data_IF_972534071534
#
_entry.id   IF_972534071534
#
_cell.length_a   1.000
_cell.length_b   1.000
_cell.length_c   1.000
_cell.angle_alpha   90.00
_cell.angle_beta   90.00
_cell.angle_gamma   90.00
#
_symmetry.space_group_name_H-M   'P 1'
#
loop_
_entity.id
_entity.type
_entity.pdbx_description
1 polymer ?
#
# COMPACT_ATOMS: atom_id res chain seq x y z
N UNK A 1 26.20 12.55 32.61
CA UNK A 1 24.30 12.51 32.03
C UNK A 1 24.94 12.04 30.81
N UNK A 2 24.48 10.60 30.88
CA UNK A 2 24.67 10.25 29.08
C UNK A 2 22.86 10.39 29.21
N UNK A 3 22.66 10.98 28.00
CA UNK A 3 21.07 10.51 27.57
C UNK A 3 20.47 9.74 26.91
N UNK A 4 20.57 8.32 27.29
CA UNK A 4 19.77 6.89 27.12
C UNK A 4 18.39 7.60 25.86
N UNK A 5 19.00 7.98 24.91
CA UNK A 5 18.01 8.28 23.68
C UNK A 5 17.62 7.04 23.49
N UNK A 6 16.30 6.79 24.42
CA UNK A 6 15.40 5.79 24.26
C UNK A 6 14.79 5.64 22.93
N UNK A 7 15.23 5.27 21.60
CA UNK A 7 14.69 5.17 20.54
C UNK A 7 13.67 4.27 20.39
N UNK A 8 12.57 4.84 20.90
CA UNK A 8 11.24 4.78 20.83
C UNK A 8 11.00 3.84 19.56
N UNK A 9 10.71 2.71 19.44
CA UNK A 9 10.32 1.85 18.40
C UNK A 9 8.89 1.73 17.82
N UNK A 10 8.55 3.08 17.23
CA UNK A 10 7.49 3.12 17.25
C UNK A 10 6.81 2.47 16.23
N UNK A 11 5.75 1.85 16.73
CA UNK A 11 5.06 0.83 15.90
C UNK A 11 4.24 1.06 14.51
N UNK A 12 4.40 0.59 13.72
CA UNK A 12 3.16 1.22 12.82
C UNK A 12 2.14 1.76 12.96
N UNK A 13 2.06 2.90 12.56
CA UNK A 13 0.86 3.78 12.76
C UNK A 13 -0.54 3.89 12.04
N UNK A 14 -1.33 2.71 12.49
CA UNK A 14 -2.59 2.40 11.53
C UNK A 14 -4.21 3.05 12.15
N UNK A 15 -4.49 3.78 10.67
CA UNK A 15 -5.56 4.76 11.45
C UNK A 15 -7.07 4.31 10.34
N UNK A 16 -8.36 3.90 10.85
CA UNK A 16 -9.17 3.12 10.04
C UNK A 16 -9.14 2.13 9.00
N UNK A 17 -7.97 1.74 9.43
CA UNK A 17 -7.11 0.27 8.35
C UNK A 17 -8.43 -0.98 9.26
N UNK A 18 -8.83 -1.34 7.97
CA UNK A 18 -9.53 -2.56 8.25
C UNK A 18 -8.80 -4.29 8.49
N UNK A 19 -9.16 -4.62 8.92
CA UNK A 19 -9.02 -6.23 9.85
C UNK A 19 -8.00 -6.65 8.65
N UNK A 20 -8.35 -7.29 7.40
CA UNK A 20 -7.68 -7.84 6.57
C UNK A 20 -6.05 -7.43 5.97
N UNK A 21 -6.01 -6.01 6.11
CA UNK A 21 -4.88 -5.32 5.84
C UNK A 21 -3.74 -5.19 6.93
N UNK A 22 -4.49 -4.89 8.40
CA UNK A 22 -3.55 -4.76 9.59
C UNK A 22 -2.83 -5.42 9.35
N UNK A 23 -2.18 -7.07 9.36
CA UNK A 23 -1.23 -7.84 9.61
C UNK A 23 -0.50 -7.42 8.72
N UNK A 24 -0.69 -6.99 7.72
CA UNK A 24 0.21 -7.09 5.96
C UNK A 24 0.59 -6.01 6.69
N UNK A 25 -0.03 -4.39 6.93
CA UNK A 25 0.82 -2.96 7.21
C UNK A 25 0.89 -3.17 8.52
N UNK A 26 1.04 -4.18 9.63
CA UNK A 26 1.75 -3.85 10.90
C UNK A 26 3.25 -4.35 10.77
N UNK A 27 3.93 -5.12 9.49
CA UNK A 27 4.77 -5.28 9.09
C UNK A 27 5.81 -4.89 7.87
N UNK A 28 6.61 -5.37 7.31
CA UNK A 28 7.16 -5.04 5.91
C UNK A 28 7.95 -3.74 5.83
N UNK A 29 8.12 -2.60 6.69
CA UNK A 29 8.58 -1.56 6.61
C UNK A 29 7.58 -0.58 6.28
N UNK A 30 6.44 -0.71 6.88
CA UNK A 30 5.21 0.08 6.71
C UNK A 30 5.48 1.22 8.05
N UNK A 31 5.82 2.63 8.29
CA UNK A 31 5.76 3.48 9.08
C UNK A 31 4.00 4.07 9.15
N UNK A 32 3.26 4.17 8.63
CA UNK A 32 2.26 4.31 8.99
C UNK A 32 0.80 3.89 7.65
N UNK A 33 -0.45 3.77 7.83
CA UNK A 33 -1.42 3.77 6.85
C UNK A 33 -2.63 4.15 6.96
N UNK A 34 -3.07 5.15 6.55
CA UNK A 34 -4.85 4.88 6.79
C UNK A 34 -5.61 4.51 5.64
N UNK A 35 -6.95 4.74 6.34
CA UNK A 35 -7.95 4.21 4.49
C UNK A 35 -9.02 5.47 5.05
N UNK A 36 -9.53 6.29 4.17
CA UNK A 36 -10.21 7.19 3.71
C UNK A 36 -11.28 7.10 2.57
N UNK A 37 -12.11 7.08 2.54
CA UNK A 37 -12.83 7.73 1.38
C UNK A 37 -12.51 6.14 0.12
N UNK A 38 -12.13 5.07 0.94
CA UNK A 38 -11.92 3.51 -0.38
C UNK A 38 -10.47 4.16 -0.84
N UNK A 39 -9.62 5.03 -0.40
CA UNK A 39 -7.48 5.52 -0.69
C UNK A 39 -7.23 4.61 0.64
N UNK A 40 -6.85 4.13 0.43
CA UNK A 40 -5.69 3.31 1.53
C UNK A 40 -3.93 3.93 1.15
N UNK A 41 -3.77 5.30 1.76
CA UNK A 41 -2.32 5.84 1.89
C UNK A 41 -1.69 5.06 2.90
N UNK A 42 -0.56 4.74 2.42
CA UNK A 42 0.73 4.41 3.08
C UNK A 42 1.72 4.66 3.20
N UNK A 43 2.31 4.81 4.16
CA UNK A 43 3.95 5.11 3.90
C UNK A 43 4.80 4.57 4.32
N UNK A 44 6.26 4.15 3.54
CA UNK A 44 6.71 3.43 3.89
C UNK A 44 7.98 3.70 4.35
N UNK A 45 8.67 2.87 5.40
CA UNK A 45 9.80 3.02 5.75
C UNK A 45 11.42 3.34 5.14
N UNK A 46 11.34 4.45 3.63
CA UNK A 46 12.23 4.10 3.15
C UNK A 46 12.15 5.49 2.18
N UNK A 47 13.55 5.78 2.00
CA UNK A 47 14.12 7.25 1.64
C UNK A 47 13.43 7.57 0.27
N UNK A 48 13.47 6.66 -0.35
CA UNK A 48 13.27 6.15 -2.08
C UNK A 48 11.96 4.74 -2.19
N UNK A 49 11.48 5.53 -2.79
CA UNK A 49 10.62 4.16 -3.43
C UNK A 49 11.06 4.14 -5.19
N UNK A 50 11.35 2.37 -5.25
CA UNK A 50 11.13 1.55 -6.69
C UNK A 50 9.98 1.25 -7.08
N UNK A 51 10.12 1.49 -8.66
CA UNK A 51 8.94 0.71 -9.18
C UNK A 51 8.75 -0.74 -8.67
N UNK A 52 9.96 -1.44 -8.46
CA UNK A 52 10.04 -3.06 -8.16
C UNK A 52 9.60 -3.18 -6.57
N UNK A 53 9.98 -2.19 -5.67
CA UNK A 53 9.42 -2.11 -4.13
C UNK A 53 8.15 -1.97 -4.35
N UNK A 54 7.46 -1.46 -5.13
CA UNK A 54 5.88 -0.87 -5.22
C UNK A 54 5.07 -1.77 -5.41
N UNK A 55 5.72 -2.52 -6.47
CA UNK A 55 4.95 -3.97 -7.57
C UNK A 55 4.80 -5.05 -6.56
N UNK A 56 6.18 -5.30 -5.77
CA UNK A 56 5.95 -6.61 -4.36
C UNK A 56 5.56 -5.58 -3.45
N UNK A 57 4.82 -4.55 -3.26
CA UNK A 57 4.32 -3.86 -2.12
C UNK A 57 2.82 -4.59 -2.15
N UNK A 58 1.90 -4.02 -3.59
CA UNK A 58 0.88 -3.95 -3.48
C UNK A 58 0.62 -5.72 -3.99
N UNK A 59 1.20 -6.02 -4.54
CA UNK A 59 0.95 -7.71 -4.93
C UNK A 59 1.58 -8.33 -3.84
N UNK A 60 1.75 -8.50 -2.68
CA UNK A 60 1.97 -8.99 -1.37
C UNK A 60 1.68 -8.72 -0.24
N UNK A 61 1.56 -7.80 -0.08
CA UNK A 61 0.72 -6.57 1.60
C UNK A 61 -0.20 -6.18 1.00
N UNK A 62 -1.38 -6.03 -0.10
CA UNK A 62 -2.69 -5.31 -0.36
C UNK A 62 -3.23 -6.55 -1.10
N UNK A 63 -3.11 -7.05 -2.58
CA UNK A 63 -3.94 -7.82 -3.47
C UNK A 63 -3.87 -9.46 -2.63
N UNK A 64 -2.49 -10.06 -1.93
CA UNK A 64 -2.45 -11.38 -1.49
C UNK A 64 -3.29 -11.43 -0.44
N UNK A 65 -3.91 -10.46 0.23
CA UNK A 65 -5.09 -10.61 1.59
C UNK A 65 -6.55 -10.74 0.80
N UNK A 66 -6.52 -10.10 -0.58
CA UNK A 66 -7.84 -10.56 -1.15
C UNK A 66 -7.94 -12.11 -1.47
N UNK A 67 -6.59 -12.89 -1.84
CA UNK A 67 -6.82 -14.30 -2.48
C UNK A 67 -6.73 -15.12 -0.67
N UNK A 68 -6.75 -14.68 0.13
CA UNK A 68 -6.37 -15.33 1.50
C UNK A 68 -7.51 -14.81 2.53
N UNK A 69 -8.29 -13.51 2.13
CA UNK A 69 -9.59 -13.49 2.79
C UNK A 69 -10.87 -12.76 1.85
N UNK A 70 -11.35 -13.19 0.59
CA UNK A 70 -11.60 -12.23 -0.16
C UNK A 70 -13.18 -11.51 0.25
N UNK A 71 -13.95 -12.24 0.70
CA UNK A 71 -15.40 -11.92 1.20
C UNK A 71 -15.23 -10.68 2.27
N UNK A 72 -14.38 -10.79 3.27
CA UNK A 72 -13.85 -9.70 4.23
C UNK A 72 -12.90 -8.63 3.21
N UNK A 73 -11.97 -9.08 2.57
CA UNK A 73 -11.43 -8.13 1.64
C UNK A 73 -12.48 -6.74 0.86
N UNK A 74 -12.99 -7.33 -0.03
CA UNK A 74 -14.60 -7.07 -0.82
C UNK A 74 -15.79 -5.95 -0.04
N UNK A 75 -15.42 -6.32 1.63
CA UNK A 75 -16.73 -5.60 2.22
C UNK A 75 -15.68 -4.37 2.62
N UNK A 76 -14.79 -3.93 2.51
CA UNK A 76 -13.66 -3.05 3.14
C UNK A 76 -13.92 -1.89 2.10
N UNK A 77 -14.18 -1.78 0.90
CA UNK A 77 -14.53 -0.78 0.03
C UNK A 77 -13.25 -0.16 -1.01
N UNK A 78 -11.78 -0.78 -0.69
CA UNK A 78 -10.84 -0.57 -1.03
C UNK A 78 -10.82 -0.22 -2.53
N UNK A 79 -10.79 1.22 -3.12
CA UNK A 79 -10.86 1.32 -4.80
C UNK A 79 -9.42 1.83 -5.07
N UNK A 80 -8.10 2.63 -4.07
CA UNK A 80 -6.74 2.66 -4.64
C UNK A 80 -6.04 2.74 -3.19
N UNK A 81 -4.57 2.04 -3.86
CA UNK A 81 -4.07 2.58 -2.74
C UNK A 81 -2.32 3.41 -3.51
N UNK A 82 -2.13 4.04 -2.25
CA UNK A 82 -1.18 4.95 -2.54
C UNK A 82 -0.12 4.60 -1.71
N UNK A 83 0.92 4.69 -2.20
CA UNK A 83 2.08 4.15 -1.41
C UNK A 83 3.04 5.01 -1.80
N UNK A 84 4.07 5.49 -0.46
CA UNK A 84 4.63 7.18 -0.31
C UNK A 84 6.37 6.59 -0.04
N UNK A 85 7.23 7.10 -0.16
CA UNK A 85 8.25 7.14 0.63
C UNK A 85 8.37 7.88 1.94
N UNK A 86 9.27 7.84 3.12
CA UNK A 86 9.52 7.82 4.60
C UNK A 86 9.41 9.73 4.74
N UNK A 87 9.48 10.61 3.67
CA UNK A 87 9.15 11.93 3.45
C UNK A 87 7.55 12.01 3.06
N UNK A 88 7.42 11.30 2.76
CA UNK A 88 5.53 11.42 2.04
C UNK A 88 5.83 12.36 1.19
N UNK A 89 6.75 12.43 0.09
CA UNK A 89 6.84 13.34 -0.75
C UNK A 89 6.50 12.72 -2.54
N UNK A 90 7.55 11.32 -2.57
CA UNK A 90 7.24 10.70 -3.91
C UNK A 90 6.53 9.65 -3.56
N UNK A 91 5.91 8.89 -4.57
CA UNK A 91 5.75 7.16 -4.80
C UNK A 91 4.92 6.72 -5.65
N UNK A 92 3.81 6.28 -5.74
CA UNK A 92 2.73 5.63 -7.14
C UNK A 92 1.56 5.53 -6.05
N UNK A 93 0.77 5.58 -7.03
CA UNK A 93 -0.80 5.15 -6.65
C UNK A 93 -1.28 4.02 -7.35
N UNK A 94 -1.83 2.49 -6.96
CA UNK A 94 -2.66 1.76 -7.45
C UNK A 94 -4.06 1.80 -7.59
N UNK A 95 -4.77 1.96 -8.55
CA UNK A 95 -6.13 2.22 -8.73
C UNK A 95 -6.27 0.25 -8.97
N UNK A 96 -7.30 0.13 -7.85
CA UNK A 96 -7.76 -1.10 -7.68
C UNK A 96 -8.74 -1.76 -6.60
N UNK A 97 -9.39 -2.74 -6.88
CA UNK A 97 -10.64 -3.13 -5.95
C UNK A 97 -10.35 -4.69 -5.91
N UNK A 98 -11.48 -5.53 -4.72
CA UNK A 98 -11.37 -6.78 -4.47
C UNK A 98 -11.00 -7.53 -5.99
N UNK A 99 -12.05 -7.14 -7.21
CA UNK A 99 -11.82 -7.68 -8.61
C UNK A 99 -10.85 -7.37 -9.00
N UNK A 100 -9.86 -6.16 -9.50
CA UNK A 100 -8.54 -6.61 -10.14
C UNK A 100 -7.64 -7.47 -9.08
N UNK A 101 -7.80 -7.26 -7.43
CA UNK A 101 -6.68 -7.97 -7.14
C UNK A 101 -6.90 -9.67 -7.29
N UNK A 102 -8.40 -10.00 -7.35
CA UNK A 102 -8.56 -11.32 -7.82
C UNK A 102 -8.35 -11.68 -9.43
N UNK A 103 -8.15 -10.73 -10.29
CA UNK A 103 -8.09 -10.88 -11.46
C UNK A 103 -6.06 -11.10 -11.42
N UNK A 104 -6.03 -10.51 -10.70
CA UNK A 104 -3.96 -10.31 -10.71
C UNK A 104 -4.06 -12.14 -10.39
N UNK A 105 -4.85 -12.40 -9.44
CA UNK A 105 -4.20 -13.61 -8.72
C UNK A 105 -4.07 -14.62 -9.66
N UNK A 106 -4.57 -14.63 -10.91
CA UNK A 106 -4.84 -15.66 -12.07
C UNK A 106 -3.19 -15.70 -12.88
N UNK A 107 -2.88 -14.57 -12.52
CA UNK A 107 -1.59 -13.79 -13.66
C UNK A 107 -0.29 -14.70 -13.77
N UNK A 108 -0.05 -15.32 -12.51
CA UNK A 108 0.88 -15.71 -11.47
C UNK A 108 2.39 -14.86 -11.92
N UNK A 109 3.62 -14.72 -11.91
CA UNK A 109 4.84 -13.55 -12.31
C UNK A 109 4.07 -12.60 -13.35
N UNK A 110 3.40 -12.53 -13.66
CA UNK A 110 2.93 -11.48 -14.89
C UNK A 110 2.40 -10.29 -14.43
N UNK A 111 1.98 -9.86 -13.18
CA UNK A 111 1.18 -9.44 -12.32
C UNK A 111 2.10 -7.48 -12.56
N UNK A 112 3.26 -7.29 -12.68
CA UNK A 112 3.92 -6.11 -13.12
C UNK A 112 3.12 -5.42 -14.30
N UNK A 113 3.33 -5.55 -15.20
CA UNK A 113 2.40 -5.12 -16.46
C UNK A 113 1.20 -4.86 -16.01
N UNK A 114 0.05 -5.46 -15.22
CA UNK A 114 -0.78 -5.50 -15.09
C UNK A 114 -1.09 -4.27 -13.87
N UNK A 115 0.06 -4.64 -12.51
CA UNK A 115 -0.16 -3.40 -11.72
C UNK A 115 0.61 -2.10 -12.39
N UNK A 116 1.43 -2.12 -13.37
CA UNK A 116 1.92 -0.86 -14.15
C UNK A 116 0.42 0.28 -14.64
N UNK A 117 -0.27 -0.86 -15.97
CA UNK A 117 -1.32 -0.36 -16.31
C UNK A 117 -2.18 0.43 -15.48
N UNK A 118 -2.18 0.96 -13.79
CA UNK A 118 -3.30 0.58 -12.92
C UNK A 118 -2.25 2.21 -12.24
N UNK A 119 -1.32 1.89 -12.85
CA UNK A 119 -0.22 2.86 -11.84
C UNK A 119 -0.28 4.46 -12.07
N UNK A 120 -0.48 5.49 -11.13
CA UNK A 120 0.10 6.58 -11.40
C UNK A 120 0.95 7.39 -10.49
N UNK A 121 2.40 7.88 -10.87
CA UNK A 121 3.16 8.61 -9.65
C UNK A 121 2.54 9.71 -9.04
N UNK A 122 2.89 9.69 -7.77
CA UNK A 122 2.68 10.76 -6.90
C UNK A 122 3.65 11.60 -6.85
N UNK A 123 3.90 12.99 -6.99
CA UNK A 123 4.83 13.80 -6.63
C UNK A 123 4.48 15.14 -5.16
N UNK A 124 5.02 15.40 -4.56
CA UNK A 124 5.00 16.61 -4.13
C UNK A 124 3.41 15.87 -2.82
N UNK A 125 3.68 15.10 -2.79
CA UNK A 125 2.85 14.26 -1.36
C UNK A 125 0.84 13.84 -2.39
N UNK A 126 1.13 13.93 -3.56
CA UNK A 126 -0.15 14.09 -4.36
C UNK A 126 -0.07 13.17 -5.05
N UNK A 127 -1.18 12.54 -5.80
CA UNK A 127 -1.41 11.21 -6.85
C UNK A 127 -2.47 11.69 -7.65
N UNK A 128 -1.68 11.75 -8.95
CA UNK A 128 -2.86 12.46 -9.68
C UNK A 128 -3.88 11.41 -10.01
N UNK A 129 -5.35 11.31 -10.18
CA UNK A 129 -6.48 10.27 -11.31
C UNK A 129 -5.20 9.59 -12.52
N UNK A 130 -5.44 8.41 -12.64
CA UNK A 130 -5.17 7.15 -13.54
C UNK A 130 -5.85 8.18 -14.73
N UNK A 131 -4.66 8.86 -15.39
CA UNK A 131 -4.90 9.05 -16.98
C UNK A 131 -5.75 8.08 -17.64
N UNK A 132 -7.23 7.82 -18.09
CA UNK A 132 -7.74 7.11 -18.84
C UNK A 132 -7.43 7.12 -20.23
#
# INVERSE_FOLDING_TARGET
MGCLAMVAYAGTELKNVPEPLRKSLGSHGTKSAAMEGGTLRVVLDKAALTELTYYTFIYHNICADQWRAPEPFAKMGLKRVEVLDAASAAGFAFDGDAATCADMGQMGKNYRTFISQRTTPCTAGRCGAVLK
#
